data_IF_336447200634
#
_entry.id   IF_336447200634
#
_cell.length_a   1.000
_cell.length_b   1.000
_cell.length_c   1.000
_cell.angle_alpha   90.00
_cell.angle_beta   90.00
_cell.angle_gamma   90.00
#
_symmetry.space_group_name_H-M   'P 1'
#
loop_
_entity.id
_entity.type
_entity.pdbx_description
1 polymer ?
#
# COMPACT_ATOMS: atom_id res chain seq x y z
N UNK A 1 12.35 1.15 7.49
CA UNK A 1 10.90 2.52 6.68
C UNK A 1 9.95 2.13 7.49
N UNK A 2 9.03 1.39 7.42
CA UNK A 2 7.67 1.55 7.73
C UNK A 2 7.74 1.24 9.52
N UNK A 3 8.61 0.15 9.95
CA UNK A 3 8.35 -0.01 11.58
C UNK A 3 8.51 1.73 12.21
N UNK A 4 9.30 2.25 12.08
CA UNK A 4 8.97 3.65 12.76
C UNK A 4 8.17 4.35 12.69
N UNK A 5 7.44 4.70 11.56
CA UNK A 5 6.17 5.15 10.96
C UNK A 5 4.96 4.28 11.80
N UNK A 6 5.06 2.85 12.27
CA UNK A 6 4.11 2.18 12.61
C UNK A 6 4.35 2.45 14.15
N UNK A 7 5.57 2.71 14.81
CA UNK A 7 5.74 2.28 16.56
C UNK A 7 5.34 4.03 16.85
N UNK A 8 5.56 5.04 15.93
CA UNK A 8 4.52 6.29 16.09
C UNK A 8 3.33 6.39 16.36
N UNK A 9 2.54 5.49 16.07
CA UNK A 9 0.88 5.35 16.05
C UNK A 9 0.36 4.02 16.64
N UNK A 10 0.94 2.91 17.75
CA UNK A 10 0.65 1.61 17.67
C UNK A 10 -0.39 1.77 18.68
N UNK A 11 -0.31 2.58 19.82
CA UNK A 11 -1.21 3.25 20.85
C UNK A 11 -2.64 3.55 20.09
N UNK A 12 -2.56 4.20 19.12
CA UNK A 12 -4.19 4.69 18.20
C UNK A 12 -5.10 3.94 18.28
N UNK A 13 -5.91 4.29 18.67
CA UNK A 13 -7.36 3.20 18.66
C UNK A 13 -7.79 2.56 16.76
N UNK A 14 -7.54 3.68 16.04
CA UNK A 14 -8.30 3.45 14.61
C UNK A 14 -6.29 3.84 13.85
N UNK A 15 -6.00 2.69 12.92
CA UNK A 15 -4.62 2.88 12.54
C UNK A 15 -4.94 2.67 10.85
N UNK A 16 -6.22 3.68 10.28
CA UNK A 16 -6.83 3.43 9.06
C UNK A 16 -5.66 4.59 7.97
N UNK A 17 -5.34 4.31 6.92
CA UNK A 17 -5.05 5.78 6.38
C UNK A 17 -6.17 6.53 6.11
N UNK A 18 -7.30 6.24 5.54
CA UNK A 18 -8.70 7.65 5.67
C UNK A 18 -8.16 8.30 7.14
N UNK A 19 -8.47 7.69 7.93
CA UNK A 19 -8.41 7.90 9.42
C UNK A 19 -7.27 9.11 9.68
N UNK A 20 -5.79 8.81 9.38
CA UNK A 20 -5.80 10.17 9.63
C UNK A 20 -5.51 11.46 8.30
N UNK A 21 -5.89 11.23 7.18
CA UNK A 21 -6.60 11.19 6.58
C UNK A 21 -7.13 12.82 6.67
N UNK A 22 -8.34 12.51 7.23
CA UNK A 22 -9.41 13.14 7.69
C UNK A 22 -9.23 14.03 8.56
N UNK A 23 -8.22 13.69 9.87
CA UNK A 23 -7.53 14.70 10.94
C UNK A 23 -6.98 15.46 10.14
N UNK A 24 -6.39 15.59 9.00
CA UNK A 24 -5.54 16.53 7.94
C UNK A 24 -4.14 16.18 8.15
N UNK A 25 -3.81 15.06 8.92
CA UNK A 25 -2.83 14.37 8.86
C UNK A 25 -1.83 13.58 7.67
N UNK A 26 -0.86 14.20 7.16
CA UNK A 26 0.65 13.58 6.10
C UNK A 26 0.87 12.24 6.58
N UNK A 27 0.60 11.34 6.61
CA UNK A 27 1.36 9.94 7.12
C UNK A 27 2.58 9.57 6.08
N UNK A 28 3.67 9.03 6.83
CA UNK A 28 4.81 8.58 6.50
C UNK A 28 4.64 7.35 5.02
N UNK A 29 3.11 7.28 4.76
CA UNK A 29 2.85 6.21 3.44
C UNK A 29 2.80 7.55 2.55
N UNK A 30 1.74 8.62 2.58
CA UNK A 30 1.43 9.77 1.82
C UNK A 30 2.61 10.30 1.23
N UNK A 31 3.67 10.22 2.05
CA UNK A 31 4.70 11.25 1.55
C UNK A 31 5.51 10.32 0.91
N UNK A 32 5.68 9.17 1.09
CA UNK A 32 6.23 8.20 0.39
C UNK A 32 5.66 7.91 -1.36
N UNK A 33 3.99 7.78 -1.31
CA UNK A 33 3.75 7.83 -2.28
C UNK A 33 3.80 8.83 -3.12
N UNK A 34 3.46 10.72 -2.91
CA UNK A 34 3.38 11.46 -3.72
C UNK A 34 4.72 11.49 -3.84
N UNK A 35 6.20 11.24 -3.41
CA UNK A 35 7.07 11.03 -3.79
C UNK A 35 7.34 10.17 -5.50
N UNK A 36 6.90 9.10 -4.83
CA UNK A 36 6.99 7.71 -6.40
C UNK A 36 6.46 8.24 -7.70
N UNK A 37 5.16 9.45 -7.51
CA UNK A 37 4.17 9.44 -8.29
C UNK A 37 4.31 10.83 -8.46
N UNK A 38 5.52 11.54 -7.98
CA UNK A 38 5.47 12.92 -8.42
C UNK A 38 4.28 13.47 -8.25
N UNK A 39 3.57 13.32 -7.08
CA UNK A 39 2.60 14.14 -6.63
C UNK A 39 2.53 15.12 -5.42
N UNK A 40 2.17 15.98 -5.03
CA UNK A 40 2.07 17.08 -3.74
C UNK A 40 1.15 15.65 -2.88
N UNK A 41 2.04 15.84 -1.71
CA UNK A 41 1.69 15.20 -0.22
C UNK A 41 0.40 15.49 0.52
N UNK A 42 -0.37 16.54 0.16
CA UNK A 42 -1.42 17.52 0.73
C UNK A 42 -2.51 16.97 -0.47
N UNK A 43 -1.83 16.99 -1.59
CA UNK A 43 -3.22 16.39 -2.91
C UNK A 43 -3.37 14.70 -2.29
N UNK A 44 -2.25 13.95 -2.40
CA UNK A 44 -2.62 12.36 -1.65
C UNK A 44 -3.42 12.31 -0.46
N UNK A 45 -3.17 12.97 0.18
CA UNK A 45 -3.88 13.29 2.33
C UNK A 45 -5.56 13.45 1.63
N UNK A 46 -5.43 14.52 0.53
CA UNK A 46 -6.94 14.77 0.41
C UNK A 46 -7.80 14.18 -0.41
N UNK A 47 -7.34 13.44 -1.31
CA UNK A 47 -8.04 12.14 -2.13
C UNK A 47 -8.27 11.16 -1.13
N UNK A 48 -7.39 10.61 -0.29
CA UNK A 48 -7.10 9.71 0.56
C UNK A 48 -8.61 10.18 1.35
N UNK A 49 -8.80 11.57 1.79
CA UNK A 49 -9.71 11.54 3.22
C UNK A 49 -11.31 11.41 2.45
N UNK A 50 -10.93 11.69 1.03
CA UNK A 50 -12.26 11.96 0.38
C UNK A 50 -12.72 10.68 -0.39
N UNK A 51 -12.10 9.46 -0.34
CA UNK A 51 -11.84 8.13 -0.46
C UNK A 51 -11.79 7.92 -2.16
N UNK A 52 -11.06 8.60 -2.75
CA UNK A 52 -11.23 8.85 -4.11
C UNK A 52 -9.71 8.18 -4.38
N UNK A 53 -8.95 7.80 -3.27
CA UNK A 53 -7.82 7.25 -3.55
C UNK A 53 -7.60 6.73 -2.19
N UNK A 54 -6.93 5.26 -2.39
CA UNK A 54 -7.00 4.34 -0.73
C UNK A 54 -5.30 3.74 -1.11
N UNK A 55 -4.84 3.45 0.27
CA UNK A 55 -3.62 2.93 0.46
C UNK A 55 -3.48 1.91 0.94
N UNK A 56 -3.44 0.63 0.52
CA UNK A 56 -3.43 -0.60 1.48
C UNK A 56 -2.59 -1.03 1.67
N UNK A 57 -2.46 -0.46 3.57
CA UNK A 57 -1.02 -0.20 4.27
C UNK A 57 -1.20 -1.05 5.15
N UNK A 58 -1.59 -2.37 5.60
CA UNK A 58 -1.85 -2.93 6.98
C UNK A 58 -0.89 -2.87 7.84
N UNK A 59 -1.12 -2.57 9.21
CA UNK A 59 -0.30 -2.12 10.35
C UNK A 59 0.90 -3.52 10.26
N UNK A 60 0.77 -5.19 10.67
CA UNK A 60 0.82 -6.16 10.41
C UNK A 60 1.83 -6.56 8.74
N UNK A 61 1.64 -5.79 7.77
CA UNK A 61 2.23 -5.73 6.44
C UNK A 61 4.00 -5.01 6.45
N UNK A 62 5.01 -5.29 7.56
CA UNK A 62 5.93 -4.51 7.69
C UNK A 62 6.91 -4.11 6.63
N UNK A 63 7.18 -5.14 5.78
CA UNK A 63 8.12 -5.03 4.88
C UNK A 63 7.57 -4.23 3.27
N UNK A 64 5.91 -3.95 3.70
CA UNK A 64 5.03 -3.23 2.45
C UNK A 64 5.89 -2.05 1.65
N UNK A 65 6.10 -1.90 0.54
CA UNK A 65 6.25 -1.02 -0.80
C UNK A 65 5.06 0.09 -0.52
N UNK A 66 4.48 0.64 0.07
CA UNK A 66 3.62 1.37 0.19
C UNK A 66 3.47 1.92 -1.46
N UNK A 67 1.65 2.06 -1.63
CA UNK A 67 1.48 1.96 -3.19
C UNK A 67 -0.08 2.92 -2.91
N UNK A 68 -0.74 3.63 -3.81
CA UNK A 68 -1.76 3.93 -3.98
C UNK A 68 -2.66 3.73 -5.19
N UNK A 69 -3.81 3.30 -5.06
CA UNK A 69 -4.66 3.14 -6.17
C UNK A 69 -5.63 4.03 -6.06
N UNK A 70 -6.21 5.07 -7.08
CA UNK A 70 -6.90 5.98 -7.34
C UNK A 70 -7.05 7.33 -8.15
N UNK A 71 -7.74 7.96 -8.14
CA UNK A 71 -7.72 9.04 -8.91
C UNK A 71 -5.49 9.76 -9.55
N UNK A 72 -5.20 10.15 -10.25
CA UNK A 72 -4.24 10.93 -10.11
C UNK A 72 -3.05 10.41 -9.73
N UNK A 73 -2.97 8.75 -9.53
CA UNK A 73 -2.05 8.00 -9.70
C UNK A 73 -1.83 7.00 -11.04
N UNK A 74 -0.42 6.12 -11.31
CA UNK A 74 -0.52 5.74 -12.47
C UNK A 74 -1.47 4.19 -12.37
N UNK A 75 -1.72 4.01 -13.36
CA UNK A 75 -2.78 2.83 -13.16
C UNK A 75 -2.21 1.41 -12.89
N UNK A 76 -2.82 0.74 -11.94
CA UNK A 76 -1.88 -0.69 -10.98
C UNK A 76 -2.53 -1.78 -11.39
N UNK A 77 -1.48 -2.71 -11.86
CA UNK A 77 -2.08 -3.77 -12.15
C UNK A 77 -1.88 -5.19 -11.04
N UNK A 78 -3.05 -5.75 -10.70
CA UNK A 78 -3.17 -6.77 -9.68
C UNK A 78 -2.54 -8.04 -10.57
N UNK A 79 -1.83 -9.05 -9.74
CA UNK A 79 -1.21 -10.16 -10.13
C UNK A 79 -2.18 -11.67 -9.00
N UNK A 80 -3.47 -12.33 -9.74
CA UNK A 80 -3.77 -13.21 -8.84
C UNK A 80 -2.68 -14.54 -9.13
N UNK A 81 -2.14 -15.33 -7.55
CA UNK A 81 -1.81 -16.61 -7.85
C UNK A 81 -2.32 -17.40 -6.45
N UNK A 82 -1.66 -18.28 -6.64
CA UNK A 82 -2.50 -19.27 -5.46
C UNK A 82 -2.33 -20.59 -6.25
N UNK A 83 -2.27 -21.83 -4.75
CA UNK A 83 -2.05 -23.15 -4.81
C UNK A 83 -3.82 -23.33 -5.38
N UNK A 84 -3.77 -24.47 -5.95
CA UNK A 84 -5.05 -25.51 -6.56
C UNK A 84 -5.09 -26.89 -5.47
N UNK A 85 -6.23 -27.17 -5.23
CA UNK A 85 -6.22 -28.54 -4.64
C UNK A 85 -5.46 -29.74 -5.51
N UNK A 86 -5.40 -29.75 -6.64
CA UNK A 86 -5.12 -30.71 -7.43
C UNK A 86 -3.00 -30.65 -7.64
N UNK A 87 -2.53 -28.95 -7.56
CA UNK A 87 -1.33 -28.46 -7.38
C UNK A 87 -0.62 -27.62 -6.31
N UNK A 88 -0.61 -28.17 -5.15
CA UNK A 88 -0.07 -27.49 -4.24
C UNK A 88 1.60 -27.17 -4.22
N UNK A 89 2.43 -26.38 -4.20
CA UNK A 89 3.97 -26.04 -4.33
C UNK A 89 4.07 -24.54 -3.22
N UNK A 90 4.44 -24.63 -2.50
CA UNK A 90 4.78 -23.46 -1.56
C UNK A 90 5.58 -22.69 -2.29
N UNK A 91 7.03 -23.52 -2.60
CA UNK A 91 8.17 -22.89 -3.01
C UNK A 91 7.86 -22.03 -4.69
N UNK A 92 6.90 -22.85 -5.23
CA UNK A 92 5.98 -22.27 -6.91
C UNK A 92 5.48 -21.42 -6.49
N UNK A 93 4.97 -21.19 -5.77
CA UNK A 93 4.09 -20.23 -4.95
C UNK A 93 4.28 -18.59 -4.55
N UNK A 94 5.99 -19.01 -3.78
CA UNK A 94 7.23 -18.05 -4.15
C UNK A 94 7.14 -16.98 -4.94
N UNK A 95 7.59 -18.11 -5.69
CA UNK A 95 8.53 -18.00 -7.04
C UNK A 95 7.59 -16.98 -7.97
N UNK A 96 6.20 -17.84 -8.02
CA UNK A 96 5.38 -16.99 -8.95
C UNK A 96 4.85 -15.39 -8.33
N UNK A 97 5.20 -14.57 -7.25
CA UNK A 97 5.21 -14.07 -6.11
C UNK A 97 6.32 -12.91 -7.14
N UNK A 98 7.26 -13.72 -6.85
CA UNK A 98 8.57 -12.85 -7.41
C UNK A 98 8.62 -12.37 -8.70
N UNK A 99 7.70 -13.32 -9.81
CA UNK A 99 8.05 -13.24 -10.91
C UNK A 99 6.99 -11.95 -11.42
N UNK A 100 5.67 -12.35 -10.80
CA UNK A 100 4.86 -11.03 -10.52
C UNK A 100 5.56 -9.62 -9.98
N UNK A 101 6.07 -9.40 -9.45
CA UNK A 101 6.27 -8.27 -8.98
C UNK A 101 7.55 -7.69 -9.81
N UNK A 102 8.68 -8.94 -10.24
CA UNK A 102 9.43 -8.79 -11.44
C UNK A 102 9.08 -7.99 -12.70
N UNK A 103 7.65 -8.07 -13.06
CA UNK A 103 7.74 -8.08 -14.61
C UNK A 103 6.37 -6.68 -13.78
N UNK A 104 6.12 -6.37 -13.26
CA UNK A 104 5.45 -4.78 -12.88
C UNK A 104 3.59 -5.05 -12.33
N UNK A 105 3.72 -6.50 -11.84
CA UNK A 105 2.46 -6.30 -10.46
C UNK A 105 2.57 -5.36 -9.57
N UNK A 106 1.37 -4.53 -9.67
CA UNK A 106 1.66 -4.32 -8.54
C UNK A 106 1.41 -4.27 -6.65
N UNK A 107 0.30 -5.04 -7.15
CA UNK A 107 -0.74 -5.68 -5.88
C UNK A 107 -0.73 -7.24 -6.31
#
# INVERSE_FOLDING_TARGET
>A
MRNEWLEARQNDPVRTQMFYAKKGEITGEMKYIAEIENLDPEFVRSEVARGRMIIPANVNHKNLKPMAIGLATKCKINSNIGSSALSSDIDGEVEKALVSQKYGADT
#
